data_IF_270634781600
#
_entry.id   IF_270634781600
#
_cell.length_a   1.000
_cell.length_b   1.000
_cell.length_c   1.000
_cell.angle_alpha   90.00
_cell.angle_beta   90.00
_cell.angle_gamma   90.00
#
_symmetry.space_group_name_H-M   'P 1'
#
loop_
_entity.id
_entity.type
_entity.pdbx_description
1 polymer ?
#
# COMPACT_ATOMS: atom_id res chain seq x y z
N UNK A 1 -4.92 -64.48 45.93
CA UNK A 1 -4.88 -65.24 44.70
C UNK A 1 -5.58 -64.83 43.93
N UNK A 2 -4.96 -64.18 42.75
CA UNK A 2 -3.96 -63.68 41.68
C UNK A 2 -4.48 -62.26 41.28
N UNK A 3 -3.39 -61.02 41.05
CA UNK A 3 -2.17 -60.71 40.48
C UNK A 3 -2.03 -60.69 39.20
N UNK A 4 -1.96 -59.02 38.62
CA UNK A 4 -1.22 -58.75 37.70
C UNK A 4 -1.19 -59.29 36.37
N UNK A 5 -1.29 -58.34 35.17
CA UNK A 5 -0.37 -58.13 33.95
C UNK A 5 -0.54 -56.62 33.44
N UNK A 6 -0.06 -55.71 33.40
CA UNK A 6 1.03 -54.86 32.84
C UNK A 6 1.59 -55.66 31.81
N UNK A 7 2.01 -54.69 30.61
CA UNK A 7 2.85 -54.48 29.48
C UNK A 7 2.15 -53.28 28.46
N UNK A 8 3.43 -52.65 28.54
CA UNK A 8 4.51 -52.27 28.12
C UNK A 8 4.05 -51.29 26.32
N UNK A 9 5.03 -50.12 26.45
CA UNK A 9 5.50 -49.50 25.47
C UNK A 9 5.50 -47.81 25.49
N UNK A 10 6.74 -47.40 26.32
CA UNK A 10 8.09 -47.45 25.84
C UNK A 10 8.08 -45.51 25.36
N UNK A 11 8.91 -45.25 26.28
CA UNK A 11 9.57 -43.65 25.99
C UNK A 11 10.60 -43.93 25.15
N UNK A 12 10.65 -42.76 23.89
CA UNK A 12 11.95 -42.52 22.76
C UNK A 12 11.67 -40.89 23.36
N UNK A 13 12.10 -39.96 24.19
CA UNK A 13 12.58 -38.95 24.63
C UNK A 13 14.41 -38.80 23.87
N UNK A 14 14.42 -38.89 22.85
CA UNK A 14 16.19 -38.21 22.25
C UNK A 14 16.35 -38.23 21.08
N UNK A 15 16.42 -36.77 20.41
CA UNK A 15 17.04 -36.52 19.18
C UNK A 15 16.29 -34.94 19.04
N UNK A 16 16.95 -34.08 19.40
CA UNK A 16 16.65 -32.40 18.86
C UNK A 16 17.71 -31.60 19.29
N UNK A 17 19.10 -32.08 19.01
CA UNK A 17 20.87 -31.59 19.75
C UNK A 17 21.10 -32.51 18.64
N UNK A 18 21.57 -32.21 17.25
CA UNK A 18 22.24 -32.74 16.68
C UNK A 18 22.44 -31.79 15.35
N UNK A 19 21.83 -31.07 14.78
CA UNK A 19 21.29 -29.89 13.84
C UNK A 19 22.14 -28.71 13.74
N UNK A 20 22.17 -28.12 15.19
CA UNK A 20 23.13 -26.89 15.21
C UNK A 20 24.52 -27.06 15.02
N UNK A 21 25.25 -27.81 14.97
CA UNK A 21 26.67 -28.02 15.40
C UNK A 21 26.95 -28.22 13.82
N UNK A 22 26.74 -28.61 12.92
CA UNK A 22 27.10 -28.74 11.37
C UNK A 22 27.45 -27.53 10.55
N UNK A 23 27.09 -26.37 10.52
CA UNK A 23 26.91 -24.99 10.20
C UNK A 23 27.87 -24.37 10.02
N UNK A 24 28.30 -24.75 11.05
CA UNK A 24 29.44 -22.73 12.28
C UNK A 24 31.45 -23.42 11.78
N UNK A 25 31.13 -23.58 10.04
CA UNK A 25 32.53 -23.29 9.59
C UNK A 25 32.33 -23.09 8.06
N UNK A 26 31.92 -22.41 7.70
CA UNK A 26 32.21 -21.35 6.56
C UNK A 26 32.57 -19.94 7.02
N UNK A 27 34.26 -19.33 6.98
CA UNK A 27 34.91 -18.50 6.81
C UNK A 27 34.33 -17.80 5.71
N UNK A 28 34.48 -16.65 5.32
CA UNK A 28 34.34 -15.54 4.05
C UNK A 28 34.93 -15.83 3.31
N UNK A 29 34.36 -15.88 1.87
CA UNK A 29 34.99 -16.53 0.76
C UNK A 29 36.29 -15.26 0.40
N UNK A 30 37.33 -16.23 -0.29
CA UNK A 30 38.67 -15.11 -0.16
C UNK A 30 38.43 -14.14 -1.41
N UNK A 31 37.26 -14.50 -2.63
CA UNK A 31 36.98 -13.94 -3.17
C UNK A 31 36.49 -12.89 -3.25
N UNK A 32 35.67 -12.30 -1.81
CA UNK A 32 35.56 -11.05 -1.19
C UNK A 32 36.80 -10.12 -1.07
N UNK A 33 37.70 -10.93 -0.56
CA UNK A 33 38.72 -9.90 -0.33
C UNK A 33 39.56 -9.11 -1.06
N UNK A 34 39.24 -10.07 -2.26
CA UNK A 34 40.43 -9.53 -3.34
C UNK A 34 39.53 -8.49 -3.99
N UNK A 35 38.63 -7.81 -3.98
CA UNK A 35 37.87 -6.77 -4.32
C UNK A 35 37.95 -5.39 -3.43
N UNK A 36 38.24 -5.91 -2.47
CA UNK A 36 38.23 -3.97 -0.99
C UNK A 36 39.84 -3.63 -1.19
N UNK A 37 40.89 -5.03 -1.50
CA UNK A 37 42.19 -4.32 -1.93
C UNK A 37 42.81 -3.36 -3.20
N UNK A 38 41.52 -3.77 -3.78
CA UNK A 38 41.77 -2.83 -5.52
C UNK A 38 41.66 -1.29 -5.65
N UNK A 39 40.93 -0.60 -4.12
CA UNK A 39 40.42 0.90 -4.17
C UNK A 39 41.58 1.97 -3.30
N UNK A 40 42.70 1.09 -2.58
CA UNK A 40 43.56 1.80 -2.04
C UNK A 40 44.71 1.69 -2.74
N UNK A 41 44.89 2.40 -4.26
CA UNK A 41 46.58 2.43 -5.15
C UNK A 41 46.03 3.39 -5.78
N UNK A 42 46.73 4.57 -5.62
CA UNK A 42 46.99 5.09 -6.65
C UNK A 42 45.78 6.76 -7.39
N UNK A 43 46.42 7.72 -6.86
CA UNK A 43 46.87 9.11 -7.38
C UNK A 43 47.91 10.13 -6.68
N UNK A 44 48.80 10.02 -6.63
CA UNK A 44 50.24 11.33 -5.90
C UNK A 44 49.89 12.41 -7.68
N UNK A 45 49.99 13.46 -7.18
CA UNK A 45 50.57 14.81 -7.47
C UNK A 45 51.56 14.95 -9.26
N UNK A 46 51.23 15.68 -10.00
CA UNK A 46 51.92 16.72 -9.69
C UNK A 46 51.60 18.13 -11.10
N UNK A 47 51.49 19.02 -10.60
CA UNK A 47 52.04 20.19 -11.24
C UNK A 47 51.11 21.02 -11.95
N UNK A 48 50.25 22.43 -11.57
CA UNK A 48 51.11 23.57 -11.92
C UNK A 48 50.54 24.20 -12.99
N UNK A 49 50.01 24.94 -13.51
CA UNK A 49 50.63 26.50 -13.92
C UNK A 49 49.34 27.77 -13.10
N UNK A 50 50.54 28.17 -12.71
CA UNK A 50 50.34 29.74 -12.45
C UNK A 50 49.81 30.72 -13.01
N UNK A 51 49.18 31.83 -13.10
CA UNK A 51 48.90 33.10 -12.94
C UNK A 51 48.58 34.10 -11.26
N UNK A 52 49.05 34.92 -11.59
CA UNK A 52 47.92 36.31 -10.42
C UNK A 52 48.73 37.47 -11.06
N UNK A 53 48.40 38.44 -11.05
CA UNK A 53 46.82 38.73 -10.40
C UNK A 53 46.30 39.68 -10.77
N UNK A 54 44.95 39.91 -10.52
CA UNK A 54 43.78 41.24 -10.73
C UNK A 54 43.13 41.62 -9.51
N UNK A 55 43.76 42.62 -8.80
CA UNK A 55 42.56 43.12 -8.05
C UNK A 55 41.50 43.59 -8.44
N UNK A 56 40.30 43.28 -7.65
CA UNK A 56 39.42 44.47 -6.56
C UNK A 56 38.07 43.94 -6.21
N UNK A 57 37.67 44.48 -5.80
CA UNK A 57 36.10 44.87 -5.00
C UNK A 57 36.08 43.97 -3.73
N UNK A 58 36.63 44.37 -2.32
CA UNK A 58 35.56 44.18 -1.12
C UNK A 58 34.15 44.33 -1.19
N UNK A 59 33.84 43.19 -0.14
CA UNK A 59 32.67 43.51 0.49
C UNK A 59 31.21 42.23 0.26
N UNK A 60 32.05 40.74 0.86
CA UNK A 60 30.97 39.77 1.28
C UNK A 60 30.61 40.34 2.35
N UNK A 61 29.23 40.95 2.92
CA UNK A 61 28.40 40.78 4.66
C UNK A 61 28.37 39.76 4.47
N UNK A 62 29.03 39.21 5.67
CA UNK A 62 28.22 37.56 6.74
C UNK A 62 26.98 37.87 7.06
N UNK A 63 26.28 37.55 6.40
CA UNK A 63 24.57 37.56 6.86
C UNK A 63 24.71 36.45 7.83
N UNK A 64 24.47 37.00 9.45
CA UNK A 64 23.89 35.56 10.41
C UNK A 64 22.69 34.50 10.13
N UNK A 65 23.20 33.61 9.79
CA UNK A 65 21.65 32.61 9.81
C UNK A 65 20.71 32.44 11.00
N UNK A 66 19.71 33.70 10.46
CA UNK A 66 18.75 33.22 11.38
C UNK A 66 18.05 31.64 11.07
N UNK A 67 18.43 30.83 12.11
CA UNK A 67 17.42 29.54 12.62
C UNK A 67 16.31 30.02 12.59
N UNK A 68 15.29 29.42 11.46
CA UNK A 68 14.18 29.45 11.03
C UNK A 68 13.83 28.38 12.37
N UNK A 69 12.54 28.88 13.73
CA UNK A 69 12.29 27.62 14.30
C UNK A 69 11.66 26.55 13.32
N UNK A 70 11.84 25.72 13.68
CA UNK A 70 11.18 24.29 13.04
C UNK A 70 9.93 24.17 14.00
N UNK A 71 8.63 24.87 13.35
CA UNK A 71 7.17 25.07 13.82
C UNK A 71 6.99 23.66 13.78
N UNK A 72 6.59 23.17 15.52
CA UNK A 72 6.41 21.72 15.18
C UNK A 72 4.64 21.48 14.81
N UNK A 73 4.99 20.46 13.91
CA UNK A 73 3.38 20.22 13.29
C UNK A 73 2.32 20.51 14.15
N UNK A 74 1.75 21.51 14.49
CA UNK A 74 0.35 21.78 15.13
C UNK A 74 -0.28 20.46 15.15
N UNK A 75 -1.50 19.60 15.71
CA UNK A 75 -2.81 18.78 15.30
C UNK A 75 -3.47 19.48 15.00
N UNK A 76 -3.59 19.22 13.84
CA UNK A 76 -4.98 20.69 12.99
C UNK A 76 -6.08 19.66 13.64
N UNK A 77 -7.10 21.11 13.92
CA UNK A 77 -8.14 20.85 14.51
C UNK A 77 -9.17 19.95 13.58
N UNK A 78 -9.94 19.32 14.22
CA UNK A 78 -11.34 18.39 13.38
C UNK A 78 -12.32 19.91 12.60
N UNK A 79 -12.44 19.84 11.24
CA UNK A 79 -13.43 20.36 11.06
C UNK A 79 -14.75 20.48 11.32
N UNK A 80 -15.81 21.05 11.36
CA UNK A 80 -17.06 20.80 11.80
C UNK A 80 -18.12 19.79 10.68
N UNK A 81 -18.80 18.98 11.00
CA UNK A 81 -19.70 18.29 10.02
C UNK A 81 -20.36 19.41 8.88
N UNK A 82 -21.01 20.29 9.85
CA UNK A 82 -21.64 21.27 8.99
C UNK A 82 -21.59 21.78 7.66
N UNK A 83 -20.00 21.90 7.77
CA UNK A 83 -18.77 22.83 7.12
C UNK A 83 -18.71 21.76 5.83
N UNK A 84 -18.46 20.15 6.09
CA UNK A 84 -18.41 19.55 5.11
C UNK A 84 -19.65 19.37 4.24
N UNK A 85 -20.91 19.28 4.69
CA UNK A 85 -21.77 18.86 4.48
C UNK A 85 -22.52 20.32 3.15
N UNK A 86 -22.13 21.55 3.77
CA UNK A 86 -22.37 22.45 3.13
C UNK A 86 -21.34 22.98 1.76
N UNK A 87 -20.54 21.99 1.89
CA UNK A 87 -19.22 22.18 0.63
C UNK A 87 -19.35 20.68 -0.33
N UNK A 88 -20.15 19.80 0.54
CA UNK A 88 -20.03 18.75 0.09
C UNK A 88 -21.30 18.60 -1.51
N UNK A 89 -20.68 18.33 -2.53
CA UNK A 89 -21.39 18.16 -3.45
C UNK A 89 -22.79 16.55 -3.79
N UNK A 90 -23.84 17.09 -4.25
CA UNK A 90 -24.85 15.89 -4.39
C UNK A 90 -24.79 15.31 -5.64
N UNK A 91 -23.65 15.87 -6.70
CA UNK A 91 -23.36 15.35 -7.69
C UNK A 91 -22.11 14.22 -7.53
N UNK A 92 -22.43 13.19 -7.64
CA UNK A 92 -21.35 12.34 -7.84
C UNK A 92 -20.29 12.72 -9.02
N UNK A 93 -20.76 13.31 -10.21
CA UNK A 93 -19.66 13.46 -10.83
C UNK A 93 -18.73 14.20 -10.59
N UNK A 94 -18.84 15.14 -9.36
CA UNK A 94 -17.87 16.26 -8.71
C UNK A 94 -16.62 15.18 -7.86
N UNK A 95 -17.46 13.60 -7.15
CA UNK A 95 -16.49 13.29 -6.80
C UNK A 95 -15.68 12.31 -7.51
N UNK A 96 -15.95 11.98 -8.36
CA UNK A 96 -15.41 11.37 -9.36
C UNK A 96 -14.18 12.22 -10.29
N UNK A 97 -14.82 13.17 -10.55
CA UNK A 97 -13.65 14.39 -11.20
C UNK A 97 -12.16 14.58 -10.29
N UNK A 98 -12.49 14.76 -8.72
CA UNK A 98 -11.91 14.39 -7.94
C UNK A 98 -10.54 13.10 -8.01
N UNK A 99 -11.31 11.87 -7.91
CA UNK A 99 -10.94 10.78 -7.59
C UNK A 99 -9.97 10.45 -8.90
N UNK A 100 -10.33 11.41 -10.28
CA UNK A 100 -9.60 11.02 -11.37
C UNK A 100 -8.51 11.36 -11.48
N UNK A 101 -8.81 12.93 -11.04
CA UNK A 101 -7.33 13.50 -11.08
C UNK A 101 -6.07 12.82 -9.98
N UNK A 102 -6.54 12.02 -9.17
CA UNK A 102 -5.73 11.17 -8.17
C UNK A 102 -4.75 10.18 -9.04
N UNK A 103 -5.84 9.71 -10.05
CA UNK A 103 -5.52 8.54 -10.56
C UNK A 103 -4.42 9.30 -11.82
N UNK A 104 -4.24 10.46 -12.36
CA UNK A 104 -3.89 11.27 -13.49
C UNK A 104 -5.22 11.01 -14.85
N UNK A 105 -6.07 11.09 -14.36
CA UNK A 105 -7.35 11.37 -15.55
C UNK A 105 -7.95 11.92 -15.22
N UNK A 106 -8.72 12.77 -16.26
CA UNK A 106 -9.63 14.03 -16.53
C UNK A 106 -10.97 13.32 -16.84
N UNK A 107 -11.61 13.44 -16.13
CA UNK A 107 -13.15 12.55 -16.16
C UNK A 107 -13.99 13.81 -16.81
N UNK A 108 -14.84 13.77 -17.76
CA UNK A 108 -15.67 14.63 -18.00
C UNK A 108 -17.36 14.01 -17.69
N UNK A 109 -18.07 13.95 -18.67
CA UNK A 109 -19.42 13.71 -18.54
C UNK A 109 -20.00 12.59 -19.01
N UNK A 110 -19.17 11.86 -19.70
CA UNK A 110 -19.76 10.52 -19.78
C UNK A 110 -19.51 9.57 -18.45
N UNK A 111 -19.88 8.23 -18.43
CA UNK A 111 -19.95 7.45 -17.53
C UNK A 111 -18.51 7.29 -16.53
N UNK A 112 -17.91 7.55 -15.55
CA UNK A 112 -17.13 7.69 -15.00
C UNK A 112 -16.00 6.17 -14.93
N UNK A 113 -17.09 5.09 -14.76
CA UNK A 113 -16.41 3.92 -14.64
C UNK A 113 -15.99 3.39 -15.85
N UNK A 114 -16.47 3.63 -16.98
CA UNK A 114 -16.96 3.39 -18.39
C UNK A 114 -15.15 3.97 -18.91
N UNK A 115 -15.24 5.22 -18.45
CA UNK A 115 -14.28 6.01 -18.81
C UNK A 115 -12.66 5.76 -18.18
N UNK A 116 -12.41 5.37 -16.97
CA UNK A 116 -11.99 4.23 -16.07
C UNK A 116 -11.48 3.18 -16.95
N UNK A 117 -12.27 2.70 -17.30
CA UNK A 117 -11.62 1.21 -17.62
C UNK A 117 -11.34 1.60 -19.15
N UNK A 118 -11.46 2.15 -19.82
CA UNK A 118 -10.67 2.74 -21.21
C UNK A 118 -9.17 2.59 -21.00
N UNK A 119 -8.93 3.03 -19.41
CA UNK A 119 -7.05 3.27 -19.29
C UNK A 119 -6.66 1.90 -18.42
N UNK A 120 -7.83 0.61 -18.19
CA UNK A 120 -7.35 -0.30 -17.69
C UNK A 120 -7.69 -0.22 -15.81
N UNK A 121 -8.34 0.79 -15.80
CA UNK A 121 -8.97 1.34 -14.22
C UNK A 121 -10.28 0.84 -14.19
N UNK A 122 -10.40 0.26 -13.01
CA UNK A 122 -11.52 -0.87 -12.67
C UNK A 122 -12.39 0.02 -11.98
N UNK A 123 -13.60 0.37 -11.85
CA UNK A 123 -14.50 0.73 -10.50
C UNK A 123 -14.70 -0.56 -9.68
N UNK A 124 -14.83 -0.53 -8.55
CA UNK A 124 -15.01 -0.88 -7.31
C UNK A 124 -15.59 -0.57 -6.35
N UNK A 125 -17.28 -1.23 -6.60
CA UNK A 125 -17.93 -0.40 -5.60
C UNK A 125 -18.55 -1.60 -4.37
N UNK A 126 -18.56 -1.01 -3.24
CA UNK A 126 -19.24 -1.79 -2.34
C UNK A 126 -19.89 -1.16 -0.86
N UNK A 127 -20.49 -1.46 0.32
CA UNK A 127 -21.14 -1.64 1.22
C UNK A 127 -20.36 -2.04 2.57
N UNK A 128 -19.04 -2.20 2.23
CA UNK A 128 -18.38 -3.04 3.26
C UNK A 128 -17.70 -1.83 4.11
N UNK A 129 -17.69 -0.41 4.17
CA UNK A 129 -17.52 0.49 5.10
C UNK A 129 -16.15 0.61 5.38
N UNK A 130 -15.88 0.97 6.53
CA UNK A 130 -14.45 2.00 6.97
C UNK A 130 -13.41 0.97 7.47
N UNK A 131 -13.77 -0.45 7.92
CA UNK A 131 -12.97 -1.64 7.60
C UNK A 131 -12.57 -2.35 6.40
N UNK A 132 -13.35 -1.85 5.39
CA UNK A 132 -13.06 -2.45 4.01
C UNK A 132 -11.73 -1.36 3.26
N UNK A 133 -12.27 0.10 3.46
CA UNK A 133 -11.44 0.60 2.81
C UNK A 133 -10.05 0.51 3.58
N UNK A 134 -9.91 0.63 4.93
CA UNK A 134 -8.43 0.56 5.76
C UNK A 134 -7.73 -1.14 4.55
N UNK A 135 -8.22 -2.12 4.69
CA UNK A 135 -7.79 -3.31 3.85
C UNK A 135 -7.16 -2.80 2.19
N UNK A 136 -8.32 -2.10 1.94
CA UNK A 136 -7.96 -1.88 0.35
C UNK A 136 -6.81 -0.84 0.12
N UNK A 137 -6.25 0.14 1.12
CA UNK A 137 -5.91 1.43 1.13
C UNK A 137 -5.73 1.66 -0.18
N UNK A 138 -6.82 2.47 -0.74
CA UNK A 138 -7.35 3.04 -1.68
C UNK A 138 -8.22 4.24 -1.62
N UNK A 139 -7.77 5.74 -1.90
CA UNK A 139 -8.60 6.82 -2.04
C UNK A 139 -10.03 6.18 -2.44
N UNK A 140 -11.27 6.56 -1.87
CA UNK A 140 -12.79 6.35 -2.06
C UNK A 140 -13.78 7.46 -1.79
N UNK A 141 -14.51 7.49 -2.73
CA UNK A 141 -15.73 8.37 -2.70
C UNK A 141 -16.87 7.85 -2.19
N UNK A 142 -17.21 8.20 -0.87
CA UNK A 142 -17.71 7.98 0.03
C UNK A 142 -19.44 8.72 0.10
N UNK A 143 -20.24 7.72 -0.17
CA UNK A 143 -21.90 8.12 -0.19
C UNK A 143 -22.10 8.44 1.10
N UNK A 144 -22.15 9.72 1.70
CA UNK A 144 -22.77 10.07 3.09
C UNK A 144 -24.24 10.76 3.26
N UNK A 145 -24.68 10.49 4.11
CA UNK A 145 -26.12 11.08 4.30
C UNK A 145 -26.30 12.52 5.55
N UNK A 146 -27.01 13.46 5.24
CA UNK A 146 -26.99 14.05 6.15
C UNK A 146 -27.92 14.34 7.21
N UNK A 147 -28.46 13.04 7.39
CA UNK A 147 -29.68 12.89 8.32
C UNK A 147 -30.73 12.89 8.15
N UNK A 148 -31.13 13.09 6.97
CA UNK A 148 -32.28 13.20 6.00
C UNK A 148 -32.83 12.55 5.19
N UNK A 149 -32.76 13.35 4.49
CA UNK A 149 -32.84 12.25 2.83
C UNK A 149 -31.61 12.72 1.31
N UNK A 150 -30.68 13.60 1.76
CA UNK A 150 -29.98 14.19 0.66
C UNK A 150 -28.57 13.02 1.15
N UNK A 151 -27.89 12.89 -0.23
CA UNK A 151 -26.33 12.27 -0.35
C UNK A 151 -26.05 12.95 -0.71
N UNK A 152 -24.77 13.01 -0.02
CA UNK A 152 -23.64 14.09 -0.44
C UNK A 152 -22.28 12.62 -0.92
N UNK A 153 -21.84 13.19 -1.97
CA UNK A 153 -20.08 12.53 -2.15
C UNK A 153 -19.19 13.58 -1.90
N UNK A 154 -18.25 12.67 -1.22
CA UNK A 154 -16.69 13.25 -0.93
C UNK A 154 -15.85 12.10 -0.94
N UNK A 155 -14.17 12.64 -1.39
CA UNK A 155 -13.58 11.63 -1.68
C UNK A 155 -12.36 11.77 -0.70
N UNK A 156 -12.29 10.10 0.25
CA UNK A 156 -11.67 10.25 1.17
C UNK A 156 -10.52 9.82 0.53
N UNK A 157 -9.29 10.72 1.17
CA UNK A 157 -7.87 10.64 0.45
C UNK A 157 -6.77 9.90 1.97
N UNK A 158 -7.80 9.90 3.19
CA UNK A 158 -6.41 9.76 4.10
C UNK A 158 -7.56 9.15 5.29
N UNK A 159 -7.17 7.86 6.14
CA UNK A 159 -7.50 7.21 7.12
C UNK A 159 -7.05 6.88 8.34
N UNK A 160 -6.60 7.24 9.24
CA UNK A 160 -6.60 6.89 10.38
C UNK A 160 -7.38 6.58 11.86
N UNK A 161 -7.27 6.06 12.81
CA UNK A 161 -7.89 5.42 14.10
C UNK A 161 -8.76 6.60 14.48
N UNK A 162 -8.82 7.99 14.53
CA UNK A 162 -9.27 9.30 15.75
C UNK A 162 -9.96 10.02 14.13
N UNK A 163 -9.64 9.94 12.56
CA UNK A 163 -9.98 10.63 11.94
C UNK A 163 -9.71 10.43 10.23
N UNK A 164 -10.79 10.84 9.57
CA UNK A 164 -10.77 10.88 7.89
C UNK A 164 -9.95 12.06 7.63
N UNK A 165 -9.34 12.24 6.23
CA UNK A 165 -9.31 13.15 5.80
C UNK A 165 -9.84 13.37 4.21
N UNK A 166 -10.60 14.10 3.99
CA UNK A 166 -11.45 13.97 3.10
C UNK A 166 -11.76 15.54 2.02
N UNK A 167 -11.69 15.56 0.58
CA UNK A 167 -11.60 16.11 -0.37
C UNK A 167 -13.01 16.25 -0.90
N UNK A 168 -13.56 17.56 -0.80
CA UNK A 168 -14.45 18.63 -1.46
C UNK A 168 -14.34 19.18 -2.74
N UNK A 169 -15.16 19.34 -4.00
CA UNK A 169 -14.89 20.01 -5.06
C UNK A 169 -14.99 21.60 -4.46
N UNK A 170 -14.35 22.36 -5.05
CA UNK A 170 -13.99 23.92 -4.51
C UNK A 170 -13.41 24.36 -3.13
N UNK A 171 -12.71 23.43 -2.40
CA UNK A 171 -11.89 23.37 -1.57
C UNK A 171 -10.70 22.68 -1.70
N UNK A 172 -9.28 23.88 -1.49
CA UNK A 172 -7.90 23.35 -1.75
C UNK A 172 -7.65 22.56 -1.08
N UNK A 173 -8.11 22.62 -0.06
CA UNK A 173 -7.53 22.06 1.45
C UNK A 173 -8.12 20.82 1.97
N UNK A 174 -7.72 19.70 2.42
CA UNK A 174 -8.34 18.49 2.77
C UNK A 174 -9.33 18.80 3.89
N UNK A 175 -10.10 18.48 4.21
CA UNK A 175 -11.00 18.54 5.64
C UNK A 175 -10.94 17.35 6.63
N UNK A 176 -10.43 17.68 7.50
CA UNK A 176 -10.50 16.44 8.72
C UNK A 176 -11.14 16.43 9.24
N UNK A 177 -12.12 15.08 9.71
CA UNK A 177 -13.65 14.71 10.26
C UNK A 177 -13.49 13.97 11.36
N UNK A 178 -13.44 14.09 12.10
CA UNK A 178 -13.29 12.52 13.39
C UNK A 178 -14.52 11.39 12.81
N UNK A 179 -13.67 10.65 12.96
CA UNK A 179 -14.08 9.34 12.71
C UNK A 179 -15.20 8.63 13.19
N UNK A 180 -15.74 8.98 14.38
CA UNK A 180 -17.02 8.84 15.39
C UNK A 180 -17.86 9.73 14.53
N UNK A 181 -18.09 10.79 14.22
CA UNK A 181 -18.95 11.17 13.32
C UNK A 181 -18.62 10.75 11.89
N UNK A 182 -17.74 10.85 11.47
CA UNK A 182 -18.06 10.15 9.90
C UNK A 182 -18.73 8.70 9.96
N UNK A 183 -18.73 7.90 11.04
CA UNK A 183 -19.23 6.99 11.60
C UNK A 183 -20.80 6.64 10.96
N UNK A 184 -21.01 7.61 11.95
CA UNK A 184 -22.69 8.47 12.00
C UNK A 184 -23.38 7.98 11.07
N UNK A 185 -22.50 8.93 10.13
CA UNK A 185 -23.39 9.52 8.65
C UNK A 185 -23.04 8.66 7.52
N UNK A 186 -21.53 7.46 7.36
CA UNK A 186 -21.34 6.84 6.33
C UNK A 186 -21.82 5.72 6.45
N UNK A 187 -23.01 4.92 5.74
CA UNK A 187 -23.62 3.83 5.90
C UNK A 187 -22.77 2.67 5.18
N UNK A 188 -21.53 2.80 4.82
CA UNK A 188 -20.28 1.84 4.12
C UNK A 188 -20.44 2.29 3.20
N UNK A 189 -21.26 2.72 2.17
CA UNK A 189 -21.18 3.10 0.59
C UNK A 189 -19.95 3.46 0.03
N UNK A 190 -19.02 2.74 -0.64
CA UNK A 190 -18.10 3.95 -1.31
C UNK A 190 -17.97 2.90 -2.90
N UNK A 191 -17.23 4.01 -3.67
CA UNK A 191 -16.52 3.52 -4.60
C UNK A 191 -15.14 3.98 -4.74
N UNK A 192 -14.64 3.24 -5.08
CA UNK A 192 -12.83 3.35 -5.56
C UNK A 192 -12.51 2.91 -6.91
N UNK A 193 -11.03 3.56 -7.45
CA UNK A 193 -10.62 2.71 -8.07
C UNK A 193 -9.60 1.66 -8.22
N UNK A 194 -9.47 0.82 -9.09
CA UNK A 194 -8.08 -0.45 -9.17
C UNK A 194 -7.78 -0.46 -9.94
N UNK A 195 -6.49 -1.20 -10.85
CA UNK A 195 -5.53 -1.11 -11.70
C UNK A 195 -6.31 -3.00 -12.07
N UNK A 196 -6.49 -2.83 -12.97
CA UNK A 196 -7.36 -4.27 -13.63
C UNK A 196 -6.09 -4.82 -14.48
N UNK A 197 -5.71 -6.18 -13.96
CA UNK A 197 -5.10 -6.96 -14.85
C UNK A 197 -4.87 -6.62 -16.04
N UNK A 198 -4.06 -6.89 -17.10
CA UNK A 198 -4.25 -6.44 -18.61
C UNK A 198 -4.89 -7.65 -19.21
N UNK A 199 -6.08 -8.14 -19.91
CA UNK A 199 -6.85 -9.06 -20.53
C UNK A 199 -8.36 -9.17 -19.31
N UNK A 200 -8.25 -8.68 -18.21
CA UNK A 200 -9.28 -8.71 -16.93
C UNK A 200 -10.40 -8.66 -17.44
N UNK A 201 -11.62 -9.11 -17.65
CA UNK A 201 -12.93 -9.22 -17.71
C UNK A 201 -13.76 -9.68 -16.57
N UNK A 202 -13.57 -10.40 -15.91
CA UNK A 202 -14.09 -11.25 -14.90
C UNK A 202 -12.95 -11.77 -13.71
N UNK A 203 -13.96 -11.99 -12.89
CA UNK A 203 -12.83 -12.99 -11.47
C UNK A 203 -11.60 -14.08 -12.26
N UNK A 204 -10.79 -14.56 -12.12
CA UNK A 204 -9.52 -15.22 -12.41
C UNK A 204 -9.91 -16.47 -11.54
N UNK A 205 -10.56 -17.67 -12.29
CA UNK A 205 -11.16 -18.87 -11.54
C UNK A 205 -10.25 -20.07 -12.14
N UNK A 206 -11.02 -21.50 -11.64
CA UNK A 206 -9.95 -22.63 -11.75
C UNK A 206 -10.41 -23.21 -13.40
N UNK A 207 -8.99 -23.19 -14.07
CA UNK A 207 -9.12 -23.57 -15.58
C UNK A 207 -8.32 -22.57 -16.50
N UNK A 208 -9.05 -21.48 -16.16
CA UNK A 208 -8.50 -19.77 -16.74
C UNK A 208 -7.51 -20.22 -17.31
N UNK A 209 -7.76 -19.19 -18.56
CA UNK A 209 -6.16 -19.17 -19.39
C UNK A 209 -5.92 -17.07 -19.58
N UNK A 210 -5.09 -17.11 -20.25
CA UNK A 210 -4.87 -15.90 -20.74
C UNK A 210 -3.76 -14.52 -19.85
N UNK A 211 -4.16 -13.66 -20.84
CA UNK A 211 -3.38 -12.13 -20.17
C UNK A 211 -3.06 -11.58 -18.64
N UNK A 212 -4.32 -11.76 -17.85
CA UNK A 212 -4.77 -11.97 -16.69
C UNK A 212 -4.59 -12.77 -15.80
N UNK A 213 -4.10 -14.46 -16.66
CA UNK A 213 -3.53 -15.50 -15.57
C UNK A 213 -2.13 -15.31 -15.65
N UNK A 214 -1.73 -14.48 -16.73
CA UNK A 214 -0.30 -15.03 -17.14
C UNK A 214 0.22 -13.47 -16.08
N UNK A 215 0.00 -12.82 -15.97
CA UNK A 215 0.07 -11.28 -15.04
C UNK A 215 0.05 -11.93 -13.63
N UNK A 216 -0.99 -12.67 -13.28
CA UNK A 216 -1.58 -13.21 -11.89
C UNK A 216 -0.06 -14.28 -11.23
N UNK A 217 0.57 -15.28 -12.01
CA UNK A 217 1.17 -15.92 -11.68
C UNK A 217 2.30 -15.18 -11.40
N UNK A 218 2.66 -13.92 -12.45
CA UNK A 218 4.16 -12.84 -12.28
C UNK A 218 4.04 -12.23 -11.02
N UNK A 219 3.11 -11.98 -10.57
CA UNK A 219 2.47 -11.29 -9.26
C UNK A 219 2.55 -11.74 -8.34
N UNK A 220 2.41 -13.24 -8.21
CA UNK A 220 2.09 -14.33 -7.29
C UNK A 220 3.84 -14.41 -6.63
N UNK A 221 4.59 -14.56 -7.83
CA UNK A 221 5.96 -15.15 -7.96
C UNK A 221 7.00 -14.15 -7.36
N UNK A 222 7.00 -12.96 -7.71
CA UNK A 222 7.17 -11.94 -7.58
C UNK A 222 7.12 -11.40 -5.87
N UNK A 223 5.68 -11.65 -5.36
CA UNK A 223 5.79 -11.72 -4.01
C UNK A 223 6.09 -12.60 -3.17
N UNK A 224 6.14 -14.34 -3.41
CA UNK A 224 6.76 -15.04 -2.94
C UNK A 224 8.54 -15.48 -2.84
N UNK A 225 8.65 -14.03 -3.66
CA UNK A 225 10.58 -14.26 -3.71
C UNK A 225 10.98 -14.90 -4.88
N UNK A 226 10.26 -15.95 -5.40
CA UNK A 226 9.99 -17.11 -6.17
C UNK A 226 11.37 -17.25 -7.86
N UNK A 227 11.67 -17.96 -8.14
CA UNK A 227 11.62 -17.55 -9.73
C UNK A 227 10.55 -17.29 -10.65
N UNK A 228 10.72 -16.77 -11.78
CA UNK A 228 10.07 -16.40 -12.81
C UNK A 228 8.99 -16.84 -13.50
N UNK A 229 8.37 -16.50 -13.41
CA UNK A 229 6.84 -17.06 -13.73
C UNK A 229 6.91 -17.61 -15.39
N UNK A 230 6.19 -18.69 -15.77
CA UNK A 230 5.91 -19.12 -16.75
C UNK A 230 4.73 -18.78 -17.41
N UNK A 231 4.67 -17.99 -18.36
CA UNK A 231 3.41 -17.79 -19.26
C UNK A 231 2.62 -18.62 -19.89
N UNK A 232 1.57 -18.29 -20.14
CA UNK A 232 0.68 -19.36 -21.28
C UNK A 232 0.49 -20.85 -19.95
N UNK A 233 -0.03 -20.88 -18.86
CA UNK A 233 -0.11 -21.73 -17.94
C UNK A 233 -1.92 -21.59 -17.78
N UNK A 234 -2.52 -22.51 -17.50
CA UNK A 234 -4.13 -21.95 -17.18
C UNK A 234 -3.63 -22.01 -15.50
N UNK A 235 -4.61 -21.39 -15.03
CA UNK A 235 -5.17 -21.34 -13.69
C UNK A 235 -5.34 -22.62 -12.70
N UNK A 236 -4.43 -23.09 -12.95
CA UNK A 236 -4.20 -24.64 -11.97
C UNK A 236 -3.78 -24.68 -10.68
N UNK A 237 -4.20 -26.02 -10.28
CA UNK A 237 -4.08 -26.83 -9.01
C UNK A 237 -3.44 -25.44 -7.82
N UNK A 238 -1.96 -25.52 -8.63
CA UNK A 238 -0.70 -25.28 -8.01
C UNK A 238 -0.92 -23.42 -7.50
N UNK A 239 -1.16 -22.94 -8.34
CA UNK A 239 -1.54 -21.29 -8.63
C UNK A 239 -3.00 -21.28 -7.61
N UNK A 240 -4.10 -22.00 -7.78
CA UNK A 240 -5.45 -22.43 -6.32
C UNK A 240 -4.35 -21.74 -5.48
N UNK A 241 -4.22 -22.73 -4.94
CA UNK A 241 -3.37 -22.94 -3.73
C UNK A 241 -2.47 -21.63 -3.03
N UNK A 242 -1.76 -21.27 -4.30
CA UNK A 242 -0.64 -20.24 -3.73
C UNK A 242 -1.72 -18.60 -3.45
N UNK A 243 -2.76 -19.18 -4.29
CA UNK A 243 -3.92 -17.43 -4.44
C UNK A 243 -4.76 -18.17 -2.74
N UNK A 244 -5.41 -19.16 -2.88
CA UNK A 244 -5.87 -19.72 -1.00
C UNK A 244 -4.72 -18.92 0.01
N UNK A 245 -3.50 -19.72 -0.23
CA UNK A 245 -2.04 -18.94 0.72
C UNK A 245 -2.12 -17.52 1.26
N UNK A 246 -2.63 -16.64 -0.08
CA UNK A 246 -2.63 -15.28 -0.19
C UNK A 246 -3.66 -14.62 0.63
N UNK A 247 -4.79 -15.32 0.34
CA UNK A 247 -6.03 -14.72 1.01
C UNK A 247 -5.86 -15.05 2.70
N UNK A 248 -5.86 -16.05 2.77
CA UNK A 248 -5.88 -16.28 4.29
C UNK A 248 -4.36 -15.34 4.75
N UNK A 249 -3.40 -15.24 4.49
CA UNK A 249 -2.57 -14.14 4.86
C UNK A 249 -3.45 -12.39 4.82
N UNK A 250 -3.86 -12.46 4.14
CA UNK A 250 -4.52 -11.25 3.79
C UNK A 250 -5.83 -11.25 4.38
N UNK A 251 -6.05 -12.03 4.78
CA UNK A 251 -7.74 -11.67 5.78
C UNK A 251 -9.17 -12.08 4.82
N UNK A 252 -8.40 -12.24 3.59
CA UNK A 252 -9.72 -13.17 2.74
C UNK A 252 -10.35 -14.26 2.83
N UNK A 253 -11.63 -14.64 2.71
CA UNK A 253 -11.95 -16.39 2.17
C UNK A 253 -10.99 -16.92 1.23
N UNK A 254 -10.13 -17.49 1.65
CA UNK A 254 -9.54 -18.76 1.20
C UNK A 254 -10.29 -19.63 0.23
N UNK A 255 -10.93 -18.49 -0.96
CA UNK A 255 -11.53 -19.90 -1.77
C UNK A 255 -10.65 -20.06 -3.14
N UNK A 256 -9.62 -19.34 -3.25
CA UNK A 256 -9.26 -19.71 -4.28
C UNK A 256 -9.41 -18.89 -5.42
N UNK A 257 -10.10 -18.02 -5.57
CA UNK A 257 -10.69 -17.31 -6.79
C UNK A 257 -9.82 -15.71 -6.93
N UNK A 258 -9.53 -15.41 -7.80
CA UNK A 258 -8.68 -14.34 -7.49
C UNK A 258 -9.82 -12.69 -8.38
N UNK A 259 -10.84 -12.63 -7.12
CA UNK A 259 -11.45 -11.64 -7.49
C UNK A 259 -11.28 -10.06 -7.47
N UNK A 260 -11.76 -9.33 -7.33
CA UNK A 260 -11.72 -7.30 -7.49
C UNK A 260 -10.36 -7.71 -6.31
N UNK A 261 -11.07 -7.83 -5.10
CA UNK A 261 -10.64 -7.31 -3.55
C UNK A 261 -9.36 -8.46 -3.75
N UNK A 262 -9.30 -9.65 -4.03
CA UNK A 262 -8.14 -10.30 -4.19
C UNK A 262 -6.92 -9.70 -5.06
N UNK A 263 -7.47 -9.34 -5.64
CA UNK A 263 -6.19 -8.77 -6.88
C UNK A 263 -5.66 -7.28 -6.49
N UNK A 264 -6.94 -6.77 -5.92
CA UNK A 264 -6.30 -4.96 -5.37
C UNK A 264 -5.09 -5.23 -4.21
N UNK A 265 -5.36 -6.45 -3.43
CA UNK A 265 -4.30 -6.77 -2.52
C UNK A 265 -2.58 -7.55 -3.55
N UNK A 266 -3.37 -8.10 -3.81
CA UNK A 266 -1.84 -8.50 -5.20
C UNK A 266 -1.03 -7.22 -5.67
N UNK A 267 -2.10 -6.52 -6.13
CA UNK A 267 -1.64 -5.01 -6.73
C UNK A 267 -0.60 -4.59 -5.64
N UNK A 268 -1.05 -4.42 -4.36
CA UNK A 268 -0.66 -3.63 -3.27
C UNK A 268 0.85 -4.44 -2.84
N UNK A 269 0.46 -6.05 -2.68
CA UNK A 269 1.81 -6.83 -2.32
C UNK A 269 3.40 -6.97 -3.39
N UNK A 270 2.42 -7.13 -4.52
CA UNK A 270 3.47 -6.82 -5.59
C UNK A 270 4.01 -5.07 -6.26
N UNK A 271 3.60 -4.20 -5.42
CA UNK A 271 4.48 -2.86 -5.61
C UNK A 271 3.72 -2.08 -7.19
N UNK A 272 2.11 -2.45 -7.28
CA UNK A 272 2.15 -1.96 -8.41
C UNK A 272 1.76 0.05 -8.12
N UNK A 273 1.82 0.82 -8.95
CA UNK A 273 1.73 2.04 -8.93
C UNK A 273 0.61 2.45 -8.88
N UNK A 274 -0.44 3.02 -7.76
CA UNK A 274 -1.93 3.33 -7.59
C UNK A 274 -1.76 3.95 -6.02
N UNK A 275 -2.65 5.32 -6.37
CA UNK A 275 -3.42 5.86 -5.22
C UNK A 275 -3.74 5.34 -4.48
N UNK A 276 -2.64 5.86 -3.30
CA UNK A 276 -2.73 5.28 -1.88
C UNK A 276 -3.78 5.81 -1.18
N UNK A 277 -4.58 5.65 0.33
CA UNK A 277 -5.00 5.90 1.25
C UNK A 277 -3.98 6.14 2.50
N UNK A 278 -3.70 7.51 2.45
CA UNK A 278 -3.10 8.12 3.68
C UNK A 278 -3.18 7.68 4.99
N UNK A 279 -2.36 6.54 5.30
CA UNK A 279 -2.83 6.16 6.80
C UNK A 279 -1.35 6.72 7.44
N UNK A 280 -1.83 7.73 8.29
CA UNK A 280 -1.03 8.23 9.05
C UNK A 280 -0.49 6.93 10.19
N UNK A 281 0.49 6.67 10.88
CA UNK A 281 0.60 6.01 12.01
C UNK A 281 0.29 6.38 13.03
N UNK A 282 -0.57 5.50 14.18
CA UNK A 282 -0.85 5.89 15.40
C UNK A 282 0.66 6.41 16.44
N UNK A 283 0.84 7.55 16.49
CA UNK A 283 1.60 7.93 17.48
C UNK A 283 1.18 7.31 19.01
N UNK A 284 1.47 6.50 19.16
CA UNK A 284 1.31 5.55 20.42
C UNK A 284 2.36 4.36 21.15
N UNK A 285 3.24 4.45 20.33
CA UNK A 285 3.97 3.08 20.59
C UNK A 285 5.56 3.90 21.38
N UNK A 286 5.78 5.61 21.47
CA UNK A 286 6.63 6.02 21.82
C UNK A 286 7.27 6.44 22.53
N UNK A 287 6.38 6.28 23.93
CA UNK A 287 6.18 6.40 25.21
C UNK A 287 6.55 5.36 26.38
N UNK A 288 7.40 4.16 25.84
CA UNK A 288 7.23 3.57 26.83
C UNK A 288 8.96 2.91 26.60
N UNK A 289 9.72 3.55 26.38
CA UNK A 289 11.28 3.25 26.39
C UNK A 289 12.01 4.58 26.51
N UNK A 290 12.28 4.68 28.37
CA UNK A 290 13.47 4.56 29.41
C UNK A 290 13.78 3.83 29.86
#
# INVERSE_FOLDING_TARGET
>A
RRLAAAGVAVAVLAGASAWAWRHASLGPDPAVQAVLAAQAGGFKLSRSLSTKPSANHSGTAVIPASHIPTAAPQPRANAAWSDLLGAASRDEAAAFRLLGQLWGMALGREDPCAAAQSRHVQCYRSAGGLAELRRLNRPAILKLNDGGQAIHHVLLVGLNDTSAELRVAGKERNLRIGLEELSRHFNGEFVSFWRAPPGYTREIAFGDKGEAVDWLNAQLSRISGGLESVAGLPYGAAMVSQVRQFQQTHGLPADGIAGARTLMLVNDAAGVQEPRLHMAPTLAAAAHGE
#
